data_IF_934241539972
#
_entry.id   IF_934241539972
#
_cell.length_a   1.000
_cell.length_b   1.000
_cell.length_c   1.000
_cell.angle_alpha   90.00
_cell.angle_beta   90.00
_cell.angle_gamma   90.00
#
_symmetry.space_group_name_H-M   'P 1'
#
loop_
_entity.id
_entity.type
_entity.pdbx_description
1 polymer ?
#
# COMPACT_ATOMS: atom_id res chain seq x y z
N UNK A 1 11.03 17.79 -4.24
CA UNK A 1 9.67 17.55 -4.20
C UNK A 1 8.90 18.10 -2.97
N UNK A 2 7.66 18.67 -3.01
CA UNK A 2 7.44 19.42 -1.77
C UNK A 2 7.27 18.40 -0.50
N UNK A 3 7.54 19.66 0.37
CA UNK A 3 8.21 18.95 2.39
C UNK A 3 6.45 18.82 2.50
N UNK A 4 6.71 18.04 3.55
CA UNK A 4 5.59 17.90 4.31
C UNK A 4 5.84 19.22 5.17
N UNK A 5 4.53 20.11 5.66
CA UNK A 5 4.78 21.19 6.98
C UNK A 5 4.72 20.86 8.43
N UNK A 6 5.44 20.73 9.05
CA UNK A 6 5.66 20.37 10.83
C UNK A 6 6.08 21.19 11.49
N UNK A 7 4.90 20.84 12.68
CA UNK A 7 4.80 21.69 13.76
C UNK A 7 5.36 20.97 14.90
N UNK A 8 5.08 21.36 16.00
CA UNK A 8 5.10 20.60 17.48
C UNK A 8 4.20 21.16 17.98
N UNK A 9 3.38 20.03 18.93
CA UNK A 9 2.63 20.71 19.38
C UNK A 9 2.38 20.05 21.05
N UNK A 10 2.71 20.61 22.09
CA UNK A 10 2.61 20.00 23.60
C UNK A 10 1.23 19.29 23.90
N UNK A 11 1.59 18.01 24.08
CA UNK A 11 0.64 17.46 25.41
C UNK A 11 0.66 17.53 26.84
N UNK A 12 -0.07 18.46 27.06
CA UNK A 12 -0.21 18.67 28.42
C UNK A 12 0.01 17.66 29.60
N UNK A 13 -1.23 16.62 29.14
CA UNK A 13 -1.45 15.37 29.82
C UNK A 13 -0.25 14.53 29.78
N UNK A 14 0.40 14.22 28.78
CA UNK A 14 1.43 13.63 29.10
C UNK A 14 2.84 13.99 28.93
N UNK A 15 2.81 15.52 28.94
CA UNK A 15 4.13 16.37 29.42
C UNK A 15 5.10 16.23 28.36
N UNK A 16 4.80 15.77 26.73
CA UNK A 16 5.35 15.53 25.88
C UNK A 16 5.19 16.29 24.63
N UNK A 17 6.06 17.01 23.68
CA UNK A 17 6.17 17.28 22.85
C UNK A 17 5.44 16.36 21.50
N UNK A 18 4.55 16.51 20.57
CA UNK A 18 4.56 15.57 19.74
C UNK A 18 4.05 16.42 17.77
N UNK A 19 5.04 15.66 17.56
CA UNK A 19 5.65 16.32 15.76
C UNK A 19 4.70 16.18 14.93
N UNK A 20 3.68 17.05 14.78
CA UNK A 20 2.53 17.02 13.30
C UNK A 20 3.26 17.35 12.13
N UNK A 21 3.58 16.20 11.32
CA UNK A 21 3.51 16.29 9.75
C UNK A 21 1.61 16.70 9.14
N UNK A 22 1.63 17.76 8.42
CA UNK A 22 0.55 18.17 7.16
C UNK A 22 0.87 18.26 6.38
N UNK A 23 -0.26 17.37 5.34
CA UNK A 23 -0.06 17.73 3.78
C UNK A 23 0.39 19.25 3.11
N UNK A 24 0.72 19.39 2.34
CA UNK A 24 0.93 20.64 1.43
C UNK A 24 0.76 20.65 0.08
N UNK A 25 1.20 19.62 -0.59
CA UNK A 25 0.56 19.02 -1.79
C UNK A 25 0.28 17.75 -2.22
N UNK A 26 -1.60 18.14 -2.43
CA UNK A 26 -1.91 16.88 -2.28
C UNK A 26 -3.23 16.48 -3.45
N UNK A 27 -3.74 15.27 -4.04
CA UNK A 27 -4.88 15.39 -5.14
C UNK A 27 -5.79 15.14 -4.39
N UNK A 28 -7.22 15.36 -4.60
CA UNK A 28 -8.50 15.05 -4.17
C UNK A 28 -9.01 13.41 -5.09
N UNK A 29 -9.75 12.67 -4.19
CA UNK A 29 -9.88 10.97 -4.55
C UNK A 29 -10.43 11.51 -6.10
N UNK A 30 -10.91 10.39 -6.88
CA UNK A 30 -11.36 10.24 -8.66
C UNK A 30 -11.63 9.31 -8.60
N UNK A 31 -12.94 8.57 -8.13
CA UNK A 31 -12.84 7.17 -8.69
C UNK A 31 -12.56 6.81 -10.27
N UNK A 32 -11.79 6.03 -10.45
CA UNK A 32 -11.22 5.08 -11.98
C UNK A 32 -12.48 4.61 -12.44
N UNK A 33 -12.69 3.57 -11.40
CA UNK A 33 -13.44 2.49 -11.70
C UNK A 33 -13.73 1.69 -10.45
N UNK A 34 -14.61 0.81 -10.69
CA UNK A 34 -15.09 -0.19 -9.24
C UNK A 34 -14.53 -1.57 -9.71
N UNK A 35 -14.66 -2.47 -8.82
CA UNK A 35 -14.54 -3.81 -9.44
C UNK A 35 -15.52 -4.68 -9.53
N UNK A 36 -15.56 -5.65 -10.09
CA UNK A 36 -16.61 -6.39 -10.60
C UNK A 36 -17.02 -7.03 -9.05
N UNK A 37 -17.48 -8.27 -8.98
CA UNK A 37 -18.46 -8.81 -7.99
C UNK A 37 -17.36 -10.61 -7.90
N UNK A 38 -16.86 -10.70 -8.80
CA UNK A 38 -15.87 -11.82 -9.30
C UNK A 38 -14.58 -11.97 -8.69
N UNK A 39 -14.22 -10.30 -9.23
CA UNK A 39 -12.80 -9.65 -8.86
C UNK A 39 -12.51 -9.75 -6.77
N UNK A 40 -13.83 -9.69 -6.54
CA UNK A 40 -13.82 -8.98 -5.22
C UNK A 40 -13.83 -10.81 -4.21
N UNK A 41 -14.89 -11.57 -4.80
CA UNK A 41 -14.85 -12.79 -4.53
C UNK A 41 -13.60 -13.56 -4.37
N UNK A 42 -12.90 -13.55 -5.81
CA UNK A 42 -11.53 -14.30 -5.82
C UNK A 42 -10.39 -13.63 -4.56
N UNK A 43 -10.33 -12.21 -4.46
CA UNK A 43 -9.46 -11.29 -3.64
C UNK A 43 -9.87 -11.81 -2.00
N UNK A 44 -11.12 -11.92 -1.89
CA UNK A 44 -11.70 -12.35 -0.50
C UNK A 44 -11.16 -13.80 0.06
N UNK A 45 -11.55 -14.96 -1.33
CA UNK A 45 -11.00 -15.86 -0.79
C UNK A 45 -9.56 -16.42 -0.98
N UNK A 46 -8.39 -15.48 -1.41
CA UNK A 46 -7.02 -15.14 -1.46
C UNK A 46 -6.79 -14.77 0.23
N UNK A 47 -7.29 -13.39 0.34
CA UNK A 47 -7.23 -13.17 1.71
C UNK A 47 -7.79 -13.98 2.67
N UNK A 48 -8.91 -14.49 2.79
CA UNK A 48 -9.21 -15.70 4.02
C UNK A 48 -7.99 -16.60 4.06
N UNK A 49 -7.98 -17.14 3.09
CA UNK A 49 -6.84 -18.02 2.81
C UNK A 49 -5.72 -17.75 3.66
N UNK A 50 -5.11 -16.49 3.41
CA UNK A 50 -3.33 -16.20 4.14
C UNK A 50 -3.90 -15.87 5.71
N UNK A 51 -5.45 -15.88 5.85
CA UNK A 51 -5.62 -14.94 7.78
C UNK A 51 -5.82 -15.93 8.13
N UNK A 52 -7.65 -16.28 7.99
CA UNK A 52 -7.94 -17.25 9.18
C UNK A 52 -7.94 -18.93 8.55
N UNK A 53 -8.02 -18.95 7.04
CA UNK A 53 -7.83 -20.50 7.03
C UNK A 53 -6.45 -20.95 7.25
N UNK A 54 -5.16 -20.35 7.32
CA UNK A 54 -3.89 -20.90 8.10
C UNK A 54 -3.07 -21.48 6.60
N UNK A 55 -3.40 -21.33 5.21
CA UNK A 55 -2.98 -21.66 4.19
C UNK A 55 -1.84 -21.21 3.50
N UNK A 56 -1.37 -19.76 4.15
CA UNK A 56 -0.17 -18.73 4.23
C UNK A 56 0.43 -18.25 5.54
N UNK A 57 1.59 -18.27 4.67
CA UNK A 57 2.61 -17.37 5.98
C UNK A 57 2.92 -16.18 5.89
N UNK A 58 2.15 -15.06 6.61
CA UNK A 58 2.65 -13.84 6.65
C UNK A 58 3.76 -13.72 8.15
N UNK A 59 4.56 -12.42 7.34
CA UNK A 59 5.34 -11.85 8.51
C UNK A 59 4.06 -11.25 9.81
N UNK A 60 4.23 -11.16 11.03
CA UNK A 60 3.33 -10.85 11.85
C UNK A 60 3.52 -9.53 12.66
N UNK A 61 5.03 -9.03 12.07
CA UNK A 61 5.11 -7.29 12.00
C UNK A 61 5.71 -7.12 10.98
N UNK A 62 5.30 -5.40 10.84
CA UNK A 62 6.27 -4.64 9.68
C UNK A 62 7.92 -4.77 10.46
N UNK A 63 8.62 -4.39 9.22
CA UNK A 63 10.43 -4.15 9.41
C UNK A 63 10.48 -2.73 10.09
N UNK A 64 10.97 -2.67 11.34
CA UNK A 64 10.75 -1.94 12.79
C UNK A 64 9.92 -1.55 13.50
N UNK A 65 8.52 -2.24 13.30
CA UNK A 65 7.14 -2.21 13.93
C UNK A 65 6.86 -3.31 14.88
N UNK A 66 6.41 -2.48 16.12
CA UNK A 66 6.16 -3.39 17.56
C UNK A 66 5.06 -4.09 17.49
N UNK A 67 3.96 -3.86 16.79
CA UNK A 67 3.09 -3.63 16.51
C UNK A 67 2.59 -5.58 15.92
N UNK A 68 2.12 -6.75 16.76
CA UNK A 68 1.35 -7.45 16.05
C UNK A 68 0.59 -8.38 15.91
N UNK A 69 0.33 -8.17 14.49
CA UNK A 69 -0.85 -8.11 13.30
C UNK A 69 -1.87 -9.33 13.78
N UNK A 70 -3.24 -9.10 14.58
CA UNK A 70 -4.40 -10.19 14.78
C UNK A 70 -4.41 -10.88 13.32
N UNK A 71 -4.93 -12.07 13.00
CA UNK A 71 -5.59 -12.17 11.75
C UNK A 71 -6.41 -11.49 10.90
N UNK A 72 -7.65 -10.40 11.70
CA UNK A 72 -8.55 -9.96 11.03
C UNK A 72 -7.40 -8.58 10.36
N UNK A 73 -6.68 -8.00 10.84
CA UNK A 73 -5.97 -7.12 10.33
C UNK A 73 -4.61 -7.99 9.27
N UNK A 74 -4.49 -8.98 9.49
CA UNK A 74 -3.60 -9.96 8.28
C UNK A 74 -4.71 -9.81 6.80
N UNK A 75 -5.78 -9.95 7.10
CA UNK A 75 -6.97 -10.05 6.47
C UNK A 75 -7.24 -8.74 5.61
N UNK A 76 -7.62 -7.77 6.59
CA UNK A 76 -7.87 -6.43 5.70
C UNK A 76 -6.35 -6.37 4.85
N UNK A 77 -5.17 -6.30 5.45
CA UNK A 77 -4.33 -5.58 4.51
C UNK A 77 -3.88 -6.08 3.70
N UNK A 78 -4.21 -7.91 3.44
CA UNK A 78 -4.04 -8.63 2.56
C UNK A 78 -4.86 -8.26 1.27
N UNK A 79 -6.06 -8.21 1.72
CA UNK A 79 -7.40 -8.30 0.89
C UNK A 79 -6.74 -6.47 0.03
N UNK A 80 -6.95 -5.99 0.61
CA UNK A 80 -5.94 -4.48 0.36
C UNK A 80 -5.36 -4.23 -0.84
N UNK A 81 -4.30 -4.90 -0.40
CA UNK A 81 -3.21 -5.25 -1.01
C UNK A 81 -3.67 -6.14 -2.25
N UNK A 82 -3.72 -7.04 -2.08
CA UNK A 82 -4.24 -7.76 -3.56
C UNK A 82 -5.59 -7.04 -4.43
N UNK A 83 -6.37 -6.46 -3.77
CA UNK A 83 -7.33 -5.55 -4.71
C UNK A 83 -6.24 -4.28 -5.50
N UNK A 84 -5.67 -3.65 -4.96
CA UNK A 84 -5.06 -2.38 -5.35
C UNK A 84 -3.82 -3.10 -6.30
N UNK A 85 -3.65 -4.84 -6.50
CA UNK A 85 -2.67 -5.43 -7.69
C UNK A 85 -4.06 -5.37 -9.01
N UNK A 86 -5.04 -5.85 -8.66
CA UNK A 86 -6.39 -5.89 -9.83
C UNK A 86 -6.68 -4.70 -10.25
N UNK A 87 -6.42 -3.16 -9.67
CA UNK A 87 -6.71 -1.97 -10.20
C UNK A 87 -5.75 -1.92 -10.67
N UNK A 88 -4.49 -1.86 -10.85
CA UNK A 88 -3.60 -1.68 -11.79
C UNK A 88 -3.78 -2.70 -13.13
N UNK A 89 -4.05 -3.87 -12.71
CA UNK A 89 -4.18 -5.12 -13.79
C UNK A 89 -5.44 -4.41 -14.65
N UNK A 90 -6.46 -4.19 -14.28
CA UNK A 90 -7.49 -3.35 -14.99
C UNK A 90 -6.97 -2.47 -16.07
N UNK A 91 -6.30 -1.14 -15.09
CA UNK A 91 -6.03 -0.09 -15.78
C UNK A 91 -4.96 -0.46 -17.03
N UNK A 92 -4.01 -1.09 -16.89
CA UNK A 92 -3.20 -1.73 -17.45
C UNK A 92 -3.91 -2.35 -19.04
N UNK A 93 -4.92 -3.13 -18.82
CA UNK A 93 -5.62 -4.09 -19.82
C UNK A 93 -6.19 -3.04 -20.43
N UNK A 94 -7.14 -2.10 -20.06
CA UNK A 94 -8.21 -0.90 -20.59
C UNK A 94 -7.12 -0.07 -21.32
N UNK A 95 -5.68 -0.09 -21.11
CA UNK A 95 -4.71 0.81 -21.85
C UNK A 95 -3.77 -0.20 -22.91
N UNK A 96 -4.40 -1.70 -23.26
CA UNK A 96 -3.51 -2.46 -24.31
C UNK A 96 -2.33 -2.63 -24.03
N UNK A 97 -1.61 -2.70 -22.86
CA UNK A 97 -0.91 -3.51 -22.18
C UNK A 97 -0.81 -5.16 -21.87
N UNK A 98 -0.23 -5.92 -22.01
CA UNK A 98 -0.59 -7.65 -21.82
C UNK A 98 0.53 -7.82 -20.42
N UNK A 99 -0.61 -7.87 -19.60
CA UNK A 99 0.09 -8.30 -18.36
C UNK A 99 -0.37 -9.59 -17.87
N UNK A 100 0.49 -10.36 -16.73
CA UNK A 100 -0.53 -11.40 -16.34
C UNK A 100 -1.56 -10.62 -15.37
N UNK A 101 -2.67 -11.55 -15.22
CA UNK A 101 -3.16 -11.24 -14.11
C UNK A 101 -2.91 -11.49 -12.44
N UNK A 102 -3.36 -10.79 -12.03
CA UNK A 102 -2.45 -11.08 -10.58
C UNK A 102 -2.68 -12.37 -9.99
N UNK A 103 -1.77 -13.35 -9.68
CA UNK A 103 -1.93 -14.29 -8.71
C UNK A 103 -2.48 -14.71 -7.73
N UNK A 104 -3.75 -15.39 -7.37
CA UNK A 104 -4.31 -15.71 -5.71
C UNK A 104 -3.81 -17.27 -5.54
N UNK A 105 -2.84 -17.86 -6.08
CA UNK A 105 -1.89 -19.04 -5.55
C UNK A 105 -1.69 -18.72 -3.98
N UNK A 106 -1.82 -19.92 -3.23
CA UNK A 106 -1.81 -20.09 -2.30
C UNK A 106 0.22 -20.51 -1.27
N UNK A 107 0.90 -19.85 -1.83
CA UNK A 107 2.29 -20.00 -1.92
C UNK A 107 2.88 -20.08 -0.40
N UNK A 108 3.60 -21.27 -0.13
CA UNK A 108 4.72 -21.52 1.43
C UNK A 108 5.74 -20.35 1.59
N UNK A 109 6.11 -20.08 2.70
CA UNK A 109 7.50 -18.87 2.47
C UNK A 109 8.23 -19.53 2.05
N UNK A 110 8.59 -19.08 0.97
CA UNK A 110 9.92 -18.87 0.08
C UNK A 110 10.00 -18.59 -1.16
N UNK A 111 8.49 -18.28 -1.82
CA UNK A 111 8.59 -18.32 -3.13
C UNK A 111 7.84 -16.73 -3.52
N UNK A 112 8.23 -15.72 -3.26
CA UNK A 112 7.13 -14.38 -3.64
C UNK A 112 7.88 -13.88 -4.55
N UNK A 113 7.39 -13.79 -5.52
CA UNK A 113 7.87 -13.04 -7.00
C UNK A 113 8.47 -11.89 -6.53
N UNK A 114 9.70 -11.34 -7.26
CA UNK A 114 10.34 -10.76 -6.54
C UNK A 114 9.92 -9.00 -7.00
N UNK A 115 8.58 -8.62 -7.65
CA UNK A 115 8.09 -7.54 -7.90
C UNK A 115 6.42 -7.77 -8.05
N UNK A 116 5.78 -6.96 -7.92
CA UNK A 116 4.31 -7.37 -8.01
C UNK A 116 3.91 -7.31 -9.46
N UNK A 117 4.40 -6.35 -10.55
CA UNK A 117 4.92 -7.08 -11.86
C UNK A 117 5.84 -6.79 -12.40
N UNK A 118 6.16 -7.87 -14.09
CA UNK A 118 6.98 -7.55 -14.33
C UNK A 118 6.88 -7.84 -15.81
N UNK A 119 6.91 -6.16 -16.32
CA UNK A 119 6.14 -6.22 -17.91
C UNK A 119 7.79 -5.19 -18.87
N UNK A 120 7.45 -6.35 -19.91
CA UNK A 120 8.80 -5.57 -20.75
C UNK A 120 10.12 -5.12 -19.79
N UNK A 121 10.54 -6.21 -18.75
CA UNK A 121 11.61 -6.00 -18.09
C UNK A 121 11.75 -4.70 -17.26
N UNK A 122 10.26 -4.00 -16.80
CA UNK A 122 9.90 -3.39 -16.19
C UNK A 122 9.01 -3.48 -14.44
N UNK A 123 10.24 -4.10 -13.34
CA UNK A 123 9.87 -4.42 -12.22
C UNK A 123 8.99 -3.24 -11.51
N UNK A 124 7.56 -3.40 -11.35
CA UNK A 124 6.55 -2.82 -10.79
C UNK A 124 6.60 -2.79 -9.07
N UNK A 125 6.13 -1.94 -8.59
CA UNK A 125 5.47 -2.17 -7.12
C UNK A 125 4.38 -1.38 -6.85
N UNK A 126 3.21 -2.09 -6.38
CA UNK A 126 1.89 -1.34 -6.20
C UNK A 126 2.10 -1.33 -4.24
N UNK A 127 1.46 -0.23 -4.21
CA UNK A 127 1.03 0.42 -2.62
C UNK A 127 -0.12 0.70 -2.73
N UNK A 128 -0.89 0.52 -1.87
CA UNK A 128 -2.29 0.32 -1.71
C UNK A 128 -2.36 1.51 -0.37
N UNK A 129 -3.43 2.48 -0.10
CA UNK A 129 -4.04 3.71 0.84
C UNK A 129 -4.99 3.76 0.87
N UNK A 130 -5.97 4.57 1.55
CA UNK A 130 -7.08 4.90 1.92
C UNK A 130 -7.39 6.22 0.89
N UNK A 131 -8.56 6.03 0.35
CA UNK A 131 -9.18 7.17 -0.58
C UNK A 131 -8.59 8.14 -0.18
N UNK A 132 -8.24 8.75 1.09
CA UNK A 132 -7.89 9.99 1.61
C UNK A 132 -6.39 10.34 2.01
N UNK A 133 -5.85 9.14 1.42
CA UNK A 133 -4.51 8.67 1.73
C UNK A 133 -3.37 9.78 0.49
N UNK A 134 -2.78 10.64 0.89
CA UNK A 134 -2.20 11.78 0.35
C UNK A 134 -0.19 11.33 -0.24
N UNK A 135 0.11 10.23 0.63
CA UNK A 135 1.40 9.93 0.73
C UNK A 135 1.69 8.20 0.20
N UNK A 136 2.24 8.47 -0.76
CA UNK A 136 3.41 7.03 -0.60
C UNK A 136 4.44 6.78 0.03
N UNK A 137 4.41 5.50 1.32
CA UNK A 137 4.70 5.40 2.09
C UNK A 137 6.22 4.26 1.83
N UNK A 138 7.07 4.43 2.22
CA UNK A 138 7.97 3.48 2.17
C UNK A 138 9.12 3.32 3.60
N UNK A 139 9.01 2.35 4.04
CA UNK A 139 10.05 1.85 5.21
C UNK A 139 11.31 2.11 5.16
N UNK A 140 11.60 3.01 5.95
CA UNK A 140 13.34 3.60 5.08
C UNK A 140 14.24 2.74 5.28
N UNK A 141 14.15 1.65 6.45
CA UNK A 141 15.19 0.62 7.06
C UNK A 141 15.22 -0.94 5.61
N UNK A 142 14.37 -0.37 4.37
CA UNK A 142 14.78 -1.29 3.80
C UNK A 142 14.81 -0.80 2.75
N UNK A 143 15.42 0.86 2.42
CA UNK A 143 15.71 0.72 1.42
C UNK A 143 17.55 1.46 1.15
N UNK A 144 18.16 0.98 0.31
CA UNK A 144 19.71 1.53 0.00
C UNK A 144 19.23 3.32 0.01
N UNK A 145 20.76 4.35 -0.06
CA UNK A 145 20.83 5.46 -0.77
C UNK A 145 21.04 5.34 -2.60
N UNK A 146 20.65 4.31 -2.87
CA UNK A 146 20.53 3.89 -4.21
C UNK A 146 19.17 3.43 -4.85
N UNK A 147 17.86 3.63 -3.56
CA UNK A 147 16.54 3.16 -3.89
C UNK A 147 16.85 1.87 -4.02
N UNK A 148 17.37 0.76 -3.97
CA UNK A 148 17.47 -0.09 -3.88
C UNK A 148 16.48 -1.29 -2.57
N UNK A 149 15.78 -2.09 -2.91
CA UNK A 149 14.98 -2.71 -1.90
C UNK A 149 16.14 -3.40 -0.98
N UNK A 150 16.42 -3.50 0.00
CA UNK A 150 17.85 -4.04 0.58
C UNK A 150 17.05 -5.66 1.08
N UNK A 151 16.01 -6.04 1.22
CA UNK A 151 15.69 -7.55 1.48
C UNK A 151 16.20 -8.23 0.14
N UNK A 152 16.05 -7.87 -1.31
CA UNK A 152 16.00 -8.44 -2.53
C UNK A 152 17.88 -8.18 -3.41
N UNK A 153 18.48 -7.55 -2.39
CA UNK A 153 19.47 -7.40 -2.62
C UNK A 153 20.64 -8.30 -3.30
N UNK A 154 20.40 -9.76 -2.90
CA UNK A 154 21.55 -10.71 -2.39
C UNK A 154 21.03 -11.52 -4.08
N UNK A 155 19.96 -11.59 -4.49
CA UNK A 155 18.53 -11.99 -5.50
C UNK A 155 18.83 -11.42 -6.58
N UNK A 156 19.11 -9.94 -6.81
CA UNK A 156 19.69 -9.50 -8.08
C UNK A 156 18.58 -8.47 -8.64
N UNK A 157 17.14 -8.54 -7.11
CA UNK A 157 15.86 -8.05 -7.52
C UNK A 157 15.35 -7.25 -7.00
N UNK A 158 16.26 -6.26 -6.38
CA UNK A 158 16.19 -5.27 -5.33
C UNK A 158 15.86 -4.01 -6.19
N UNK A 159 15.89 -3.89 -7.47
CA UNK A 159 15.76 -2.74 -8.55
C UNK A 159 14.23 -2.66 -9.02
N UNK A 160 13.33 -1.64 -8.61
CA UNK A 160 12.06 -1.87 -9.31
C UNK A 160 12.16 -0.27 -10.01
N UNK A 161 11.29 -0.04 -11.26
CA UNK A 161 11.47 0.67 -12.28
C UNK A 161 10.34 2.08 -11.62
N UNK A 162 8.91 1.58 -11.08
CA UNK A 162 8.13 2.62 -10.40
C UNK A 162 7.61 2.06 -9.29
N UNK A 163 6.78 2.90 -8.98
CA UNK A 163 6.30 2.55 -8.12
C UNK A 163 4.54 3.44 -7.92
N UNK A 164 3.59 2.74 -8.05
CA UNK A 164 2.71 2.78 -7.71
C UNK A 164 1.51 2.75 -6.97
N UNK A 165 1.00 4.09 -6.60
CA UNK A 165 0.08 4.41 -5.56
C UNK A 165 -1.28 4.51 -6.19
N UNK A 166 -2.09 3.41 -5.35
CA UNK A 166 -3.44 2.81 -5.72
C UNK A 166 -4.46 3.55 -3.86
N UNK A 167 -5.36 4.01 -4.31
CA UNK A 167 -6.08 4.72 -3.51
C UNK A 167 -7.35 3.52 -3.38
N UNK A 168 -7.97 3.18 -2.09
CA UNK A 168 -9.44 2.32 -2.37
C UNK A 168 -10.61 2.98 -1.43
N UNK A 169 -12.10 2.43 -2.14
CA UNK A 169 -12.85 3.12 -0.91
C UNK A 169 -13.91 2.07 -1.40
N UNK A 170 -14.99 1.16 -0.12
CA UNK A 170 -14.27 1.41 1.32
C UNK A 170 -12.96 0.86 1.28
N UNK A 171 -12.05 0.18 2.74
CA UNK A 171 -11.08 -0.56 3.18
C UNK A 171 -11.92 -1.40 4.01
N UNK A 172 -11.07 -2.72 4.23
CA UNK A 172 -11.71 -4.00 4.89
C UNK A 172 -11.12 -3.68 6.02
N UNK A 173 -10.51 -2.58 6.47
CA UNK A 173 -10.23 -2.51 8.13
C UNK A 173 -11.57 -1.47 8.46
N UNK A 174 -11.85 -1.32 8.16
CA UNK A 174 -13.03 0.18 8.35
C UNK A 174 -14.24 -0.62 8.06
N UNK A 175 -14.86 -1.64 7.47
CA UNK A 175 -16.02 -2.82 7.33
C UNK A 175 -15.56 -3.38 8.58
N UNK A 176 -14.63 -4.15 8.71
CA UNK A 176 -13.78 -5.22 10.14
C UNK A 176 -14.13 -4.28 11.02
N UNK A 177 -13.72 -2.79 11.44
CA UNK A 177 -13.78 -2.33 12.46
C UNK A 177 -15.36 -2.29 12.82
N UNK A 178 -16.47 -2.04 12.18
CA UNK A 178 -17.95 -1.55 12.38
C UNK A 178 -18.73 -2.80 12.95
N UNK A 179 -17.94 -3.97 12.61
CA UNK A 179 -18.29 -5.51 13.04
C UNK A 179 -17.92 -5.94 14.16
N UNK A 180 -16.46 -4.92 14.74
CA UNK A 180 -15.75 -5.41 15.55
C UNK A 180 -14.52 -6.71 15.42
N UNK A 181 -14.38 -7.30 14.57
CA UNK A 181 -13.16 -8.23 13.75
C UNK A 181 -11.59 -8.07 13.58
N UNK A 182 -11.62 -6.43 13.15
CA UNK A 182 -10.31 -6.02 13.13
C UNK A 182 -9.41 -6.82 13.57
N UNK A 183 -10.13 -6.74 15.44
CA UNK A 183 -8.69 -7.23 16.19
C UNK A 183 -9.32 -8.61 16.75
N UNK A 184 -9.65 -9.57 16.08
CA UNK A 184 -10.03 -10.99 16.28
C UNK A 184 -9.25 -12.10 15.86
N UNK A 185 -8.66 -13.22 15.97
CA UNK A 185 -8.46 -14.48 15.59
C UNK A 185 -9.21 -15.12 14.95
N UNK A 186 -10.66 -14.99 15.07
CA UNK A 186 -11.96 -16.05 15.00
C UNK A 186 -13.10 -15.17 13.94
N UNK A 187 -13.24 -15.74 13.29
CA UNK A 187 -14.52 -15.13 12.55
C UNK A 187 -15.27 -15.87 11.88
N UNK A 188 -16.71 -15.82 11.92
CA UNK A 188 -17.39 -17.26 10.66
C UNK A 188 -16.83 -16.14 9.37
N UNK A 189 -16.93 -17.35 8.55
CA UNK A 189 -16.34 -16.85 7.08
C UNK A 189 -17.80 -16.69 6.09
N UNK A 190 -18.59 -16.88 6.60
CA UNK A 190 -20.21 -16.63 5.79
C UNK A 190 -20.41 -15.14 5.99
N UNK A 191 -20.17 -14.61 7.58
CA UNK A 191 -20.69 -13.61 8.23
C UNK A 191 -19.10 -12.35 7.18
N UNK A 192 -18.36 -13.12 6.83
CA UNK A 192 -17.25 -11.79 7.08
C UNK A 192 -17.56 -12.12 5.13
N UNK A 193 -17.53 -12.99 4.55
CA UNK A 193 -18.14 -12.72 2.88
C UNK A 193 -19.61 -12.09 2.49
N UNK A 194 -20.39 -12.08 3.53
CA UNK A 194 -21.33 -11.56 3.33
C UNK A 194 -21.17 -10.18 3.63
N UNK A 195 -20.28 -9.35 4.61
CA UNK A 195 -20.11 -8.09 4.77
C UNK A 195 -19.32 -7.57 3.92
N UNK A 196 -18.41 -8.47 3.50
CA UNK A 196 -17.26 -7.50 2.04
C UNK A 196 -18.23 -7.85 1.16
N UNK A 197 -19.10 -9.25 0.49
CA UNK A 197 -19.57 -8.89 -0.99
C UNK A 197 -20.73 -7.76 -0.73
N UNK A 198 -21.29 -7.13 0.26
CA UNK A 198 -22.00 -6.05 0.06
C UNK A 198 -21.91 -4.89 -0.30
N UNK A 199 -20.33 -4.54 -0.16
CA UNK A 199 -19.91 -2.94 -0.08
C UNK A 199 -19.36 -2.67 -1.94
N UNK A 200 -19.65 -1.78 -2.28
CA UNK A 200 -18.73 -1.37 -3.46
C UNK A 200 -17.41 -0.95 -3.52
N UNK A 201 -16.61 -1.50 -3.92
CA UNK A 201 -15.08 -1.39 -3.80
C UNK A 201 -14.82 -0.62 -5.17
N UNK A 202 -14.18 0.77 -5.29
CA UNK A 202 -13.75 1.87 -6.07
C UNK A 202 -11.88 2.22 -5.81
N UNK A 203 -11.32 2.48 -6.90
CA UNK A 203 -10.20 2.80 -6.71
C UNK A 203 -9.64 3.86 -7.49
N UNK A 204 -8.82 4.52 -7.11
CA UNK A 204 -8.06 5.31 -8.30
C UNK A 204 -6.46 5.67 -8.06
N UNK A 205 -6.01 6.17 -9.42
CA UNK A 205 -4.23 6.06 -9.13
C UNK A 205 -4.10 7.82 -8.92
N UNK A 206 -3.59 8.13 -7.52
CA UNK A 206 -3.85 9.60 -7.90
C UNK A 206 -1.80 9.41 -8.32
N UNK A 207 -1.01 8.37 -8.85
CA UNK A 207 0.05 8.50 -10.06
C UNK A 207 1.00 7.82 -9.16
N UNK A 208 2.43 7.64 -9.80
CA UNK A 208 3.16 6.93 -9.68
C UNK A 208 4.75 7.65 -9.71
N UNK A 209 5.53 7.25 -8.46
CA UNK A 209 7.31 7.59 -8.97
C UNK A 209 8.18 6.96 -9.40
N UNK A 210 9.29 7.37 -9.95
CA UNK A 210 10.62 6.17 -10.34
C UNK A 210 11.34 6.08 -9.47
N UNK A 211 12.48 5.18 -9.76
CA UNK A 211 13.03 4.37 -8.76
C UNK A 211 13.91 6.21 -8.92
N UNK A 212 14.41 6.94 -9.60
CA UNK A 212 14.97 8.56 -9.71
C UNK A 212 14.15 9.24 -8.84
N UNK A 213 13.25 9.24 -8.65
CA UNK A 213 12.30 10.28 -8.00
C UNK A 213 12.29 9.72 -6.16
N UNK A 214 12.38 8.33 -5.87
CA UNK A 214 12.78 7.31 -4.95
C UNK A 214 14.01 8.00 -4.36
N UNK A 215 14.64 8.16 -4.95
CA UNK A 215 16.74 8.13 -4.84
C UNK A 215 16.26 9.68 -4.54
N UNK A 216 15.66 10.80 -5.50
CA UNK A 216 15.68 12.17 -4.93
C UNK A 216 15.30 12.67 -3.43
N UNK A 217 14.08 11.47 -2.92
CA UNK A 217 13.32 11.63 -1.93
C UNK A 217 14.45 11.35 -0.45
N UNK A 218 14.69 10.23 -0.84
CA UNK A 218 15.76 10.20 0.30
C UNK A 218 17.55 11.34 0.34
N UNK A 219 17.51 11.29 -0.87
CA UNK A 219 18.43 12.58 -1.02
C UNK A 219 18.17 13.76 -0.34
N UNK A 220 16.93 14.33 -0.53
CA UNK A 220 16.22 15.16 0.28
C UNK A 220 15.70 15.32 1.41
N UNK A 221 16.08 14.40 2.08
CA UNK A 221 15.58 13.71 3.34
C UNK A 221 13.42 13.97 3.64
N UNK A 222 13.15 13.49 2.47
CA UNK A 222 11.73 12.98 2.98
C UNK A 222 11.27 12.06 3.80
N UNK A 223 11.54 12.77 4.79
CA UNK A 223 11.93 11.46 5.71
C UNK A 223 10.51 12.21 6.86
N UNK A 224 9.83 10.93 7.59
CA UNK A 224 8.72 10.69 8.86
C UNK A 224 9.08 9.74 9.55
N UNK A 225 9.72 10.19 10.83
CA UNK A 225 10.64 9.26 11.94
C UNK A 225 9.03 8.34 12.49
N UNK A 226 9.30 7.59 12.91
CA UNK A 226 8.50 6.37 13.90
C UNK A 226 7.80 7.71 14.78
N UNK A 227 6.77 7.12 15.45
CA UNK A 227 6.05 8.05 16.55
C UNK A 227 5.86 9.00 16.36
N UNK A 228 5.99 9.94 15.20
CA UNK A 228 5.59 11.14 14.68
C UNK A 228 4.18 11.04 14.05
N UNK A 229 3.19 11.83 14.32
CA UNK A 229 1.87 11.97 13.67
C UNK A 229 1.58 12.87 12.04
N UNK A 230 0.68 12.12 11.66
CA UNK A 230 0.49 12.63 10.15
C UNK A 230 -1.04 13.18 10.03
N UNK A 231 -1.13 14.57 9.89
CA UNK A 231 -2.59 15.33 9.40
C UNK A 231 -2.57 16.10 11.11
N UNK A 232 -3.11 14.63 11.57
CA UNK A 232 -3.90 14.88 12.80
C UNK A 232 -3.08 14.27 13.96
N UNK A 233 -3.40 14.76 15.39
CA UNK A 233 -2.79 14.05 16.61
C UNK A 233 -3.78 12.91 17.08
N UNK A 234 -3.98 11.90 16.16
CA UNK A 234 -4.59 11.13 17.36
C UNK A 234 -3.50 9.21 16.78
N UNK A 235 -3.95 8.60 17.73
CA UNK A 235 -3.38 7.36 17.93
C UNK A 235 -3.09 6.43 16.87
N UNK A 236 -4.30 6.91 15.68
CA UNK A 236 -4.29 5.97 14.70
C UNK A 236 -3.46 6.93 13.78
N UNK A 237 -3.13 8.05 13.70
CA UNK A 237 -2.46 8.62 13.02
C UNK A 237 -0.63 8.86 13.02
N UNK A 238 -0.18 8.18 13.93
CA UNK A 238 0.70 7.64 14.85
C UNK A 238 1.64 7.15 13.66
N UNK A 239 3.06 7.39 13.15
CA UNK A 239 3.87 6.53 12.56
C UNK A 239 4.56 5.16 13.57
N UNK A 240 4.04 3.77 13.08
CA UNK A 240 4.61 3.14 13.00
C UNK A 240 5.82 2.11 12.79
N UNK A 241 6.12 3.52 11.95
CA UNK A 241 7.58 3.13 11.10
C UNK A 241 8.00 4.31 10.67
N UNK A 242 9.87 4.49 10.53
CA UNK A 242 10.17 5.35 9.94
C UNK A 242 10.29 5.04 8.36
N UNK A 243 9.48 6.38 7.89
CA UNK A 243 9.29 6.16 6.15
C UNK A 243 10.05 7.25 5.48
N UNK A 244 10.70 6.83 4.35
CA UNK A 244 10.34 8.14 3.17
C UNK A 244 8.81 8.23 2.98
N UNK A 245 8.76 9.10 2.35
CA UNK A 245 7.45 10.02 1.74
C UNK A 245 7.83 10.42 0.60
N UNK A 246 6.51 10.31 -1.04
CA UNK A 246 6.11 11.08 -1.64
C UNK A 246 4.35 11.45 -1.45
N UNK A 247 4.57 12.78 -1.58
CA UNK A 247 3.39 13.60 -1.92
C UNK A 247 2.37 12.82 -2.94
N UNK A 248 1.02 12.67 -3.12
CA UNK A 248 0.15 12.50 -4.24
C UNK A 248 0.50 13.53 -5.27
N UNK A 249 0.26 14.84 -4.80
CA UNK A 249 0.82 16.20 -5.96
C UNK A 249 1.75 16.40 -6.12
N UNK A 250 3.04 15.35 -6.06
CA UNK A 250 4.14 15.24 -6.40
C UNK A 250 4.50 14.18 -7.58
N UNK A 251 3.33 13.13 -7.20
CA UNK A 251 3.54 12.14 -8.44
C UNK A 251 3.21 12.23 -10.10
N UNK A 252 3.85 11.41 -10.77
CA UNK A 252 3.82 11.12 -12.15
C UNK A 252 2.46 10.53 -12.35
N UNK A 253 1.54 11.65 -13.51
CA UNK A 253 0.74 10.52 -13.93
C UNK A 253 0.89 9.12 -14.37
N UNK A 254 0.03 8.30 -14.36
CA UNK A 254 -0.20 6.97 -14.61
C UNK A 254 0.14 6.96 -16.35
N UNK A 255 -0.46 7.63 -16.71
CA UNK A 255 -0.28 7.53 -18.17
C UNK A 255 1.54 8.05 -18.65
N UNK A 256 1.92 8.60 -18.09
CA UNK A 256 3.75 8.24 -17.93
C UNK A 256 4.47 7.24 -18.38
N UNK A 257 3.79 6.24 -17.18
CA UNK A 257 4.71 5.05 -16.72
C UNK A 257 3.53 3.90 -18.30
N UNK A 258 2.04 4.17 -18.26
CA UNK A 258 1.66 3.18 -19.51
C UNK A 258 2.87 3.81 -20.91
N UNK A 259 2.57 5.12 -21.18
CA UNK A 259 3.38 5.22 -22.58
C UNK A 259 5.04 5.04 -22.35
N UNK A 260 5.48 4.42 -21.21
CA UNK A 260 6.86 3.93 -21.13
C UNK A 260 7.09 2.81 -21.40
N UNK A 261 5.63 1.76 -20.90
CA UNK A 261 5.89 0.58 -21.35
C UNK A 261 5.62 0.30 -22.28
N UNK A 262 4.40 1.04 -22.91
CA UNK A 262 4.41 0.48 -24.71
C UNK A 262 5.93 0.80 -25.34
N UNK A 263 6.16 1.90 -25.24
CA UNK A 263 7.78 2.36 -26.19
C UNK A 263 8.62 1.25 -25.98
N UNK A 264 8.71 0.33 -25.19
CA UNK A 264 9.56 -0.84 -24.85
C UNK A 264 9.16 -2.21 -25.20
N UNK A 265 7.72 -2.45 -26.17
CA UNK A 265 7.50 -3.64 -26.92
C UNK A 265 8.53 -3.84 -28.01
#
# INVERSE_FOLDING_TARGET
MNKLSVSEQHDYEMGIDKTLYSFTNKKDFTAYNSFSEEIIEEVFDFAYGMSFGDQGNHRNHRTGGNHRRRKGEIFADTFQGKLAEYALYEVFTDNGIETPEPDTEMYGLGEWDSSDFEINGCKLAVKSTKSFGQLLLLESDDWNADGEYIPNLENGNSRYTAFILIRLTPFASDILKQHRWLYTDTIDKDELKEAIMNETFSYDIPGCISRKMLVQAIEEDLFIPQGAYLGQIYESNKMDANNYYVQTGDMLDICTLIEHLKKKR
#
